data_IF_671752797479
#
_entry.id   IF_671752797479
#
_cell.length_a   1.000
_cell.length_b   1.000
_cell.length_c   1.000
_cell.angle_alpha   90.00
_cell.angle_beta   90.00
_cell.angle_gamma   90.00
#
_symmetry.space_group_name_H-M   'P 1'
#
loop_
_entity.id
_entity.type
_entity.pdbx_description
1 polymer ?
#
# COMPACT_ATOMS: atom_id res chain seq x y z
N UNK A 1 13.84 -15.39 16.72
CA UNK A 1 14.27 -15.69 15.14
C UNK A 1 12.62 -16.79 15.12
N UNK A 2 12.28 -16.93 13.31
CA UNK A 2 11.37 -17.67 12.91
C UNK A 2 11.58 -18.95 13.68
N UNK A 3 12.24 -19.69 13.24
CA UNK A 3 12.62 -21.00 13.10
C UNK A 3 12.84 -21.15 14.53
N UNK A 4 13.26 -20.35 15.90
CA UNK A 4 12.74 -20.70 16.91
C UNK A 4 11.26 -20.88 17.63
N UNK A 5 10.61 -20.20 16.96
CA UNK A 5 9.24 -20.68 16.60
C UNK A 5 8.65 -21.42 15.72
N UNK A 6 9.19 -22.25 16.03
CA UNK A 6 9.28 -23.81 15.11
C UNK A 6 8.57 -23.37 13.35
N UNK A 7 8.61 -22.15 12.53
CA UNK A 7 8.79 -21.77 11.60
C UNK A 7 9.70 -22.16 10.64
N UNK A 8 9.70 -22.76 9.73
CA UNK A 8 10.76 -23.19 8.80
C UNK A 8 10.89 -22.02 8.05
N UNK A 9 12.33 -21.45 8.03
CA UNK A 9 12.92 -20.21 7.61
C UNK A 9 14.17 -20.10 6.91
N UNK A 10 14.56 -19.64 6.06
CA UNK A 10 15.74 -19.95 5.39
C UNK A 10 15.86 -18.03 4.72
N UNK A 11 17.56 -17.63 4.83
CA UNK A 11 17.75 -16.45 4.39
C UNK A 11 18.50 -16.59 3.12
N UNK A 12 18.82 -15.74 2.19
CA UNK A 12 19.12 -15.19 1.72
C UNK A 12 20.03 -13.80 1.25
N UNK A 13 21.13 -13.77 1.07
CA UNK A 13 21.96 -12.24 1.02
C UNK A 13 22.99 -12.47 0.16
N UNK A 14 23.70 -11.61 0.04
CA UNK A 14 25.10 -11.33 -0.01
C UNK A 14 25.98 -11.88 0.52
N UNK A 15 26.30 -12.41 1.74
CA UNK A 15 27.45 -13.27 2.37
C UNK A 15 26.81 -14.94 2.33
N UNK A 16 25.96 -15.04 1.30
CA UNK A 16 25.56 -16.55 1.87
C UNK A 16 26.25 -17.00 0.91
N UNK A 17 26.93 -18.26 0.54
CA UNK A 17 27.07 -19.03 -0.73
C UNK A 17 26.51 -19.35 -1.14
N UNK A 18 26.42 -19.05 -3.05
CA UNK A 18 25.59 -19.72 -3.96
C UNK A 18 25.37 -21.48 -3.79
N UNK A 19 25.82 -21.78 -3.37
CA UNK A 19 25.08 -22.98 -3.08
C UNK A 19 23.35 -23.10 -1.90
N UNK A 20 24.38 -22.43 -1.35
CA UNK A 20 22.97 -22.34 0.28
C UNK A 20 22.17 -21.41 -0.72
N UNK A 21 22.61 -20.40 -1.55
CA UNK A 21 21.24 -19.57 -2.35
C UNK A 21 20.28 -20.74 -3.13
N UNK A 22 20.78 -21.38 -3.72
CA UNK A 22 20.17 -22.06 -4.72
C UNK A 22 19.04 -22.76 -3.80
N UNK A 23 20.22 -23.74 -2.72
CA UNK A 23 19.28 -24.83 -1.82
C UNK A 23 17.91 -24.00 -1.00
N UNK A 24 18.09 -22.98 -0.55
CA UNK A 24 16.88 -22.26 -0.27
C UNK A 24 15.92 -22.02 -0.96
N UNK A 25 16.05 -21.72 -2.38
CA UNK A 25 15.48 -21.47 -3.47
C UNK A 25 14.90 -23.04 -3.91
N UNK A 26 15.50 -23.65 -4.38
CA UNK A 26 14.84 -25.32 -4.12
C UNK A 26 13.50 -26.00 -3.28
N UNK A 27 14.05 -25.65 -1.23
CA UNK A 27 13.34 -26.28 -1.01
C UNK A 27 12.47 -25.04 -0.43
N UNK A 28 12.15 -24.02 -1.14
CA UNK A 28 11.03 -22.99 -0.69
C UNK A 28 10.25 -23.39 -2.26
N UNK A 29 10.77 -23.18 -3.40
CA UNK A 29 10.08 -23.61 -4.79
C UNK A 29 8.82 -24.94 -4.51
N UNK A 30 9.80 -26.01 -3.68
CA UNK A 30 8.99 -26.91 -3.71
C UNK A 30 8.41 -27.36 -2.10
N UNK A 31 8.10 -25.86 -1.30
CA UNK A 31 7.24 -25.96 -0.13
C UNK A 31 7.66 -26.67 0.87
N UNK A 32 8.98 -27.01 1.00
CA UNK A 32 9.55 -27.63 1.60
C UNK A 32 9.59 -26.69 2.87
N UNK A 33 10.11 -25.15 2.54
CA UNK A 33 10.66 -24.11 3.65
C UNK A 33 8.90 -23.15 3.33
N UNK A 34 8.55 -22.88 4.13
CA UNK A 34 7.56 -22.18 4.34
C UNK A 34 7.90 -20.74 4.31
N UNK A 35 9.01 -20.24 4.26
CA UNK A 35 9.17 -18.82 4.81
C UNK A 35 10.73 -18.92 4.03
N UNK A 36 10.97 -17.72 2.49
CA UNK A 36 12.06 -17.33 2.52
C UNK A 36 12.50 -15.84 2.94
N UNK A 37 13.32 -15.12 3.54
CA UNK A 37 13.94 -14.03 3.62
C UNK A 37 14.76 -13.36 2.82
N UNK A 38 14.60 -12.51 2.11
CA UNK A 38 15.64 -11.47 1.02
C UNK A 38 16.00 -10.42 1.92
N UNK A 39 17.00 -10.15 1.15
CA UNK A 39 17.16 -8.49 0.63
C UNK A 39 16.93 -8.14 -0.92
N UNK A 40 16.90 -6.87 -1.16
CA UNK A 40 16.69 -6.74 -2.58
C UNK A 40 17.60 -6.97 -3.46
N UNK A 41 18.93 -6.76 -3.00
CA UNK A 41 19.82 -7.55 -3.79
C UNK A 41 19.78 -8.80 -3.77
N UNK A 42 19.59 -9.49 -3.40
CA UNK A 42 19.37 -11.07 -3.09
C UNK A 42 18.15 -11.78 -3.98
N UNK A 43 16.78 -10.86 -4.21
CA UNK A 43 15.82 -11.34 -4.48
C UNK A 43 15.96 -10.60 -5.92
N UNK A 44 17.27 -9.73 -6.34
CA UNK A 44 16.84 -9.71 -7.72
C UNK A 44 16.95 -10.89 -8.42
N UNK A 45 16.45 -11.19 -9.55
CA UNK A 45 16.56 -12.54 -10.55
C UNK A 45 16.07 -13.44 -9.71
N UNK A 46 15.62 -13.67 -8.59
CA UNK A 46 14.99 -14.45 -8.40
C UNK A 46 13.72 -15.52 -8.79
N UNK A 47 13.88 -16.31 -9.38
CA UNK A 47 12.40 -17.11 -10.30
C UNK A 47 11.60 -17.92 -9.16
N UNK A 48 10.35 -16.63 -9.02
CA UNK A 48 9.43 -17.07 -7.50
C UNK A 48 8.26 -15.89 -7.62
N UNK A 49 7.61 -17.00 -8.84
CA UNK A 49 6.12 -15.72 -8.79
C UNK A 49 4.76 -16.76 -7.85
N UNK A 50 3.82 -16.23 -7.78
CA UNK A 50 2.66 -16.98 -7.43
C UNK A 50 2.21 -17.16 -6.15
N UNK A 51 3.36 -16.58 -5.27
CA UNK A 51 3.34 -16.33 -3.72
C UNK A 51 1.93 -15.79 -3.27
N UNK A 52 1.64 -17.12 -2.25
CA UNK A 52 0.48 -16.20 -1.35
C UNK A 52 0.58 -14.98 -0.81
N UNK A 53 1.76 -14.55 -0.11
CA UNK A 53 1.82 -13.49 0.85
C UNK A 53 3.31 -13.05 0.46
N UNK A 54 3.66 -11.67 0.23
CA UNK A 54 4.90 -10.94 0.39
C UNK A 54 4.58 -10.08 1.37
N UNK A 55 5.59 -10.47 2.38
CA UNK A 55 5.93 -9.17 3.59
C UNK A 55 7.07 -8.22 3.37
N UNK A 56 6.72 -7.21 3.78
CA UNK A 56 7.84 -6.00 3.79
C UNK A 56 7.59 -5.73 5.36
N UNK A 57 9.24 -6.15 5.71
CA UNK A 57 9.75 -5.94 7.02
C UNK A 57 10.01 -4.49 7.53
N UNK A 58 10.69 -3.55 6.32
CA UNK A 58 11.02 -2.48 6.08
C UNK A 58 10.10 -1.96 4.94
N UNK A 59 10.34 -0.67 4.59
CA UNK A 59 9.39 0.15 3.63
C UNK A 59 10.83 0.64 2.28
N UNK A 60 10.73 0.34 1.31
CA UNK A 60 11.87 0.58 0.27
C UNK A 60 11.71 2.09 0.16
N UNK A 61 13.02 3.00 1.01
CA UNK A 61 12.96 4.06 0.17
C UNK A 61 12.54 4.54 -1.42
N UNK A 62 12.93 3.25 -2.37
CA UNK A 62 12.65 3.72 -3.83
C UNK A 62 11.04 3.18 -3.95
N UNK A 63 10.07 3.76 -4.68
CA UNK A 63 8.46 3.34 -4.66
C UNK A 63 8.49 2.21 -5.31
N UNK A 64 8.93 2.08 -6.86
CA UNK A 64 9.23 1.32 -7.52
C UNK A 64 9.77 -0.48 -7.31
N UNK A 65 10.45 -0.45 -6.06
CA UNK A 65 10.73 -1.66 -5.59
C UNK A 65 9.90 -2.09 -4.79
N UNK A 66 8.91 -1.21 -3.95
CA UNK A 66 8.05 -1.82 -3.55
C UNK A 66 6.88 -2.42 -4.44
N UNK A 67 6.57 -2.19 -5.25
CA UNK A 67 5.94 -2.34 -6.70
C UNK A 67 6.66 -3.84 -7.14
N UNK A 68 7.70 -3.76 -7.16
CA UNK A 68 8.49 -5.17 -7.63
C UNK A 68 7.93 -6.38 -7.08
N UNK A 69 8.25 -5.69 -5.28
CA UNK A 69 8.48 -6.72 -4.42
C UNK A 69 7.48 -7.61 -4.16
N UNK A 70 6.04 -6.60 -3.70
CA UNK A 70 4.71 -7.21 -4.01
C UNK A 70 3.83 -7.93 -5.34
N UNK A 71 4.99 -7.70 -6.35
CA UNK A 71 4.44 -7.86 -7.72
C UNK A 71 5.12 -9.83 -7.57
N UNK A 72 5.64 -10.13 -6.77
CA UNK A 72 5.83 -11.88 -6.60
C UNK A 72 4.40 -12.24 -6.30
N UNK A 73 3.54 -11.55 -5.84
CA UNK A 73 2.05 -12.02 -5.16
C UNK A 73 1.00 -11.92 -6.42
N UNK A 74 -0.18 -11.82 -6.40
CA UNK A 74 -1.37 -11.89 -6.82
C UNK A 74 -1.60 -11.54 -8.71
N UNK A 75 -0.77 -12.78 -9.03
CA UNK A 75 0.12 -13.28 -10.66
C UNK A 75 -0.81 -14.44 -11.03
N UNK A 76 -1.16 -14.34 -12.69
CA UNK A 76 -1.87 -15.19 -13.33
C UNK A 76 -3.48 -15.21 -12.93
N UNK A 77 -4.32 -14.48 -12.34
CA UNK A 77 -5.61 -14.55 -12.06
C UNK A 77 -5.40 -14.96 -10.62
N UNK A 78 -4.24 -15.07 -9.74
CA UNK A 78 -4.25 -15.62 -8.65
C UNK A 78 -4.36 -14.81 -7.31
N UNK A 79 -5.17 -14.68 -6.60
CA UNK A 79 -5.18 -13.85 -5.67
C UNK A 79 -3.87 -13.77 -4.14
N UNK A 80 -3.44 -12.47 -3.67
CA UNK A 80 -2.00 -12.80 -3.17
C UNK A 80 -2.19 -11.41 -1.84
N UNK A 81 -1.53 -11.67 -1.16
CA UNK A 81 -1.65 -10.66 0.30
C UNK A 81 -0.27 -10.20 0.29
N UNK A 82 -0.30 -8.68 0.16
CA UNK A 82 1.07 -8.05 0.58
C UNK A 82 0.64 -7.34 1.87
N UNK A 83 1.72 -7.89 3.19
CA UNK A 83 1.76 -7.33 4.22
C UNK A 83 2.82 -6.33 4.05
N UNK A 84 2.59 -5.20 4.93
CA UNK A 84 3.81 -3.74 5.12
C UNK A 84 4.11 -3.29 6.63
N UNK A 85 5.08 -3.96 7.37
CA UNK A 85 5.16 -3.42 8.44
C UNK A 85 5.66 -1.65 7.99
N UNK A 86 5.45 -0.52 8.75
CA UNK A 86 5.59 0.80 8.85
C UNK A 86 5.95 1.55 10.08
N UNK A 87 6.96 1.99 9.83
CA UNK A 87 7.52 2.45 11.12
C UNK A 87 7.34 3.75 11.01
N UNK A 88 7.32 4.52 12.35
CA UNK A 88 7.14 6.09 12.36
C UNK A 88 7.58 7.15 11.38
N UNK A 89 9.06 6.73 10.99
CA UNK A 89 10.17 7.49 10.25
C UNK A 89 10.04 6.93 8.82
N UNK A 90 9.58 5.73 8.44
CA UNK A 90 9.18 5.26 6.76
C UNK A 90 7.98 5.54 6.55
N UNK A 91 7.01 6.86 6.67
CA UNK A 91 5.51 7.33 6.65
C UNK A 91 5.99 7.81 5.21
N UNK A 92 6.83 8.92 5.15
CA UNK A 92 7.23 9.65 4.13
C UNK A 92 7.50 8.29 2.62
N UNK A 93 8.03 7.27 2.94
CA UNK A 93 8.47 6.19 1.87
C UNK A 93 7.00 5.75 1.32
N UNK A 94 5.83 5.67 2.64
CA UNK A 94 4.54 5.07 2.56
C UNK A 94 3.92 5.87 1.54
N UNK A 95 3.96 7.22 1.96
CA UNK A 95 3.41 8.27 0.50
C UNK A 95 3.39 7.95 -0.53
N UNK A 96 4.87 8.29 -0.72
CA UNK A 96 5.82 8.30 -2.17
C UNK A 96 5.05 6.99 -2.70
N UNK A 97 5.01 5.75 -2.27
CA UNK A 97 4.71 4.45 -2.85
C UNK A 97 2.97 4.59 -2.92
N UNK A 98 2.74 4.89 -1.79
CA UNK A 98 0.82 5.66 -2.22
C UNK A 98 0.34 6.10 -3.48
N UNK A 99 1.58 7.60 -4.13
CA UNK A 99 1.41 8.14 -4.98
C UNK A 99 1.60 7.05 -6.33
N UNK A 100 2.92 6.76 -6.18
CA UNK A 100 3.15 5.99 -7.19
C UNK A 100 1.95 5.01 -7.74
N UNK A 101 1.14 3.88 -6.69
CA UNK A 101 0.13 3.22 -7.31
C UNK A 101 -1.12 3.85 -7.04
N UNK A 102 -1.18 4.94 -7.04
CA UNK A 102 -2.75 5.70 -7.00
C UNK A 102 -3.72 5.14 -6.18
N UNK A 103 -3.33 4.72 -5.18
CA UNK A 103 -4.29 4.17 -4.59
C UNK A 103 -3.65 4.05 -2.51
N UNK A 104 -4.67 3.95 -1.59
CA UNK A 104 -4.14 4.20 0.07
C UNK A 104 -4.40 3.25 0.12
N UNK A 105 -3.18 2.33 0.79
CA UNK A 105 -2.67 1.20 1.45
C UNK A 105 -3.63 1.28 3.00
N UNK A 106 -4.30 -0.04 2.97
CA UNK A 106 -5.56 0.45 3.99
C UNK A 106 -4.48 -0.42 5.25
N UNK A 107 -4.45 0.33 6.37
CA UNK A 107 -3.83 0.72 7.42
C UNK A 107 -4.82 -0.56 8.82
N UNK A 108 -3.96 -1.90 9.00
CA UNK A 108 -4.84 -2.65 10.20
C UNK A 108 -4.40 -1.51 11.59
N UNK A 109 -5.21 -1.32 12.56
CA UNK A 109 -4.94 -0.89 13.34
C UNK A 109 -5.29 -2.22 14.97
N UNK A 110 -6.28 -3.05 14.64
CA UNK A 110 -6.81 -4.16 15.38
C UNK A 110 -5.37 -4.83 15.44
N UNK A 111 -4.80 -5.04 16.37
CA UNK A 111 -3.57 -6.69 16.20
C UNK A 111 -3.03 -6.17 17.73
N UNK A 112 -2.73 -7.48 18.36
CA UNK A 112 -2.08 -7.29 19.56
C UNK A 112 -0.66 -6.64 19.55
N UNK A 113 0.03 -6.47 18.63
CA UNK A 113 1.31 -5.46 18.81
C UNK A 113 1.11 -4.01 18.77
N UNK A 114 0.42 -3.10 18.78
CA UNK A 114 0.49 -1.86 18.62
C UNK A 114 1.59 -1.33 19.60
N UNK A 115 1.69 -0.34 18.87
CA UNK A 115 3.29 0.23 19.55
C UNK A 115 2.31 1.75 19.97
N UNK A 116 2.77 1.94 21.45
CA UNK A 116 1.69 3.71 22.02
C UNK A 116 1.90 5.04 20.52
N UNK A 117 3.62 4.69 20.00
CA UNK A 117 3.44 5.81 18.42
C UNK A 117 3.05 5.42 17.72
N UNK A 118 2.45 3.77 17.41
CA UNK A 118 1.39 3.78 16.56
C UNK A 118 -0.20 4.80 16.68
N UNK A 119 -0.67 4.13 17.68
CA UNK A 119 -1.45 5.32 18.39
C UNK A 119 -1.76 6.34 18.08
N UNK A 120 -0.44 7.36 18.17
CA UNK A 120 -0.67 8.54 18.11
C UNK A 120 -0.76 8.76 16.99
N UNK A 121 -0.01 8.02 16.03
CA UNK A 121 0.23 8.31 14.33
C UNK A 121 -1.32 8.01 13.82
N UNK A 122 -2.27 7.33 14.53
CA UNK A 122 -3.83 7.53 14.38
C UNK A 122 -4.42 7.96 14.62
N UNK A 123 -4.54 8.54 15.67
CA UNK A 123 -5.27 9.43 16.29
C UNK A 123 -5.08 10.98 15.40
N UNK A 124 -3.71 11.46 15.19
CA UNK A 124 -3.47 12.76 14.27
C UNK A 124 -4.25 12.69 13.05
N UNK A 125 -4.59 11.18 12.73
CA UNK A 125 -4.57 10.88 10.88
C UNK A 125 -6.07 10.96 11.21
N UNK A 126 -6.86 10.38 12.02
CA UNK A 126 -8.17 10.55 12.43
C UNK A 126 -8.77 11.63 12.48
N UNK A 127 -8.13 12.92 13.37
CA UNK A 127 -8.38 13.97 13.63
C UNK A 127 -8.25 15.24 12.46
N UNK A 128 -7.02 14.65 11.35
CA UNK A 128 -7.00 15.49 10.20
C UNK A 128 -8.04 15.03 8.99
N UNK A 129 -8.86 13.83 8.94
CA UNK A 129 -9.80 13.52 8.46
C UNK A 129 -11.33 13.55 8.72
N UNK A 130 -11.10 14.20 10.15
CA UNK A 130 -12.35 14.74 10.67
C UNK A 130 -12.24 16.10 10.34
N UNK A 131 -11.35 16.96 10.80
CA UNK A 131 -11.21 18.38 10.28
C UNK A 131 -11.50 18.88 8.66
N UNK A 132 -10.98 18.18 7.98
CA UNK A 132 -10.86 18.09 6.32
C UNK A 132 -12.29 17.81 5.80
N UNK A 133 -12.86 16.82 6.68
CA UNK A 133 -14.78 16.52 6.45
C UNK A 133 -15.67 17.72 7.04
N UNK A 134 -15.19 18.73 8.03
CA UNK A 134 -15.95 19.51 8.36
C UNK A 134 -15.75 20.58 7.57
N UNK A 135 -14.49 20.92 6.99
CA UNK A 135 -14.16 22.06 6.10
C UNK A 135 -15.22 21.79 4.59
N UNK A 136 -14.74 20.72 4.00
CA UNK A 136 -15.95 19.64 2.95
C UNK A 136 -17.53 20.50 3.16
N UNK A 137 -17.72 20.21 4.87
CA UNK A 137 -19.11 20.50 4.59
C UNK A 137 -19.68 21.57 4.78
N UNK A 138 -18.58 22.76 5.38
CA UNK A 138 -18.90 24.33 5.66
C UNK A 138 -19.07 24.67 3.96
N UNK A 139 -17.95 24.31 2.92
CA UNK A 139 -17.89 24.75 1.86
C UNK A 139 -19.19 24.23 1.11
N UNK A 140 -19.74 23.20 0.92
CA UNK A 140 -20.77 23.07 0.41
C UNK A 140 -22.38 23.78 1.14
N UNK A 141 -22.37 23.45 2.41
CA UNK A 141 -23.52 24.36 3.11
C UNK A 141 -23.75 26.06 2.49
N UNK A 142 -22.34 26.61 2.26
CA UNK A 142 -22.20 28.02 1.87
C UNK A 142 -22.77 28.11 -0.07
N UNK A 143 -23.21 27.09 -1.07
CA UNK A 143 -23.71 27.30 -1.95
C UNK A 143 -24.84 26.94 -2.20
N UNK A 144 -25.98 27.04 -1.46
CA UNK A 144 -27.54 26.88 -1.37
C UNK A 144 -28.07 27.92 -0.88
N UNK A 145 -28.13 29.14 -1.97
CA UNK A 145 -29.14 30.11 -1.65
C UNK A 145 -29.13 30.97 -3.31
N UNK A 146 -29.60 30.86 -3.82
CA UNK A 146 -30.73 31.65 -4.51
C UNK A 146 -30.58 32.56 -5.83
N UNK A 147 -29.74 31.99 -6.92
CA UNK A 147 -30.06 32.99 -8.15
C UNK A 147 -29.73 32.22 -9.21
N UNK A 148 -29.84 30.65 -9.56
CA UNK A 148 -30.00 30.07 -10.51
C UNK A 148 -30.98 30.35 -11.43
N UNK A 149 -32.09 30.85 -11.32
CA UNK A 149 -33.32 30.33 -11.45
C UNK A 149 -33.62 31.89 -12.12
N UNK A 150 -33.24 32.82 -12.07
CA UNK A 150 -33.59 34.12 -12.78
C UNK A 150 -33.17 34.82 -14.01
N UNK A 151 -33.22 33.88 -14.84
CA UNK A 151 -32.10 34.17 -15.79
C UNK A 151 -32.87 33.16 -17.01
N UNK A 152 -33.70 32.81 -17.41
CA UNK A 152 -34.46 32.28 -18.05
C UNK A 152 -35.83 32.56 -18.29
N UNK A 153 -35.98 33.80 -18.23
CA UNK A 153 -37.29 34.67 -19.14
C UNK A 153 -37.33 36.01 -19.80
N UNK A 154 -36.26 35.82 -21.16
CA UNK A 154 -36.09 37.47 -22.01
C UNK A 154 -35.94 36.23 -23.02
N UNK A 155 -36.90 35.85 -24.35
CA UNK A 155 -36.72 35.57 -25.59
C UNK A 155 -37.14 36.75 -26.45
N UNK A 156 -36.47 37.49 -27.07
CA UNK A 156 -37.07 38.32 -27.75
C UNK A 156 -37.92 37.89 -28.90
N UNK A 157 -39.21 37.92 -29.38
CA UNK A 157 -39.88 37.82 -30.29
C UNK A 157 -39.33 38.45 -31.78
N UNK A 158 -38.94 37.36 -32.91
CA UNK A 158 -38.81 37.97 -33.96
C UNK A 158 -39.93 38.00 -34.75
N UNK A 159 -40.01 39.59 -35.23
CA UNK A 159 -41.11 39.71 -36.01
C UNK A 159 -40.87 39.46 -37.34
N UNK A 160 -42.02 38.33 -38.34
CA UNK A 160 -42.13 38.20 -39.29
C UNK A 160 -42.36 39.29 -40.38
N UNK A 161 -41.39 40.11 -40.95
CA UNK A 161 -41.88 40.59 -42.10
C UNK A 161 -41.89 39.82 -43.54
N UNK A 162 -43.32 40.22 -44.32
CA UNK A 162 -43.39 39.79 -45.70
C UNK A 162 -42.29 39.26 -46.27
#
# INVERSE_FOLDING_TARGET
TLTKAGIRAEAIHGNKSQNARQRALTEFKSHTLRVLIATDIAARGIDVDQLSHVINYELPNVPETYVHRIGRTGRAGHEGIAISFCESEEIPYLKDIQKLIGKTIPVVSEHPFITNEGMKAQEVKTEEIKAKAKENKVYRGSRSNGDFWRRKKQVPKREQKK
#
